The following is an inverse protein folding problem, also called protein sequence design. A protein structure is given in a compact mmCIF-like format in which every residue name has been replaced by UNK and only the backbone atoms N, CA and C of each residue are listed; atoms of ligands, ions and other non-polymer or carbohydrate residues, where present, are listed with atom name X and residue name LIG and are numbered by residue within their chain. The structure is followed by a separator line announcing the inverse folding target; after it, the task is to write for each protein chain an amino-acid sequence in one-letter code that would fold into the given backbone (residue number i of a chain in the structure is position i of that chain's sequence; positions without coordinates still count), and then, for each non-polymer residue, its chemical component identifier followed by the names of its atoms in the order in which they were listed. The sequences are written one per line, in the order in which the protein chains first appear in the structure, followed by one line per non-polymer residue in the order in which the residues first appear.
data_IF_400594052976
#
_entry.id   IF_400594052976
#
_cell.length_a   1.000
_cell.length_b   1.000
_cell.length_c   1.000
_cell.angle_alpha   90.00
_cell.angle_beta   90.00
_cell.angle_gamma   90.00
#
_symmetry.space_group_name_H-M   'P 1'
#
loop_
_entity.id
_entity.type
_entity.pdbx_description
1 polymer ?
#
# COMPACT_ATOMS: atom_id res chain seq x y z
N UNK A 1 7.81 23.75 29.14
CA UNK A 1 8.55 22.81 28.90
C UNK A 1 8.17 21.94 28.71
N UNK A 2 8.66 20.66 27.37
CA UNK A 2 8.51 19.59 27.63
C UNK A 2 8.46 18.41 28.40
N UNK A 3 7.98 17.48 28.69
CA UNK A 3 8.17 16.76 29.53
C UNK A 3 8.41 15.09 29.61
N UNK A 4 9.31 14.37 29.92
CA UNK A 4 9.73 13.43 29.64
C UNK A 4 8.52 11.75 30.21
N UNK A 5 8.07 11.27 29.56
CA UNK A 5 7.28 10.24 29.77
C UNK A 5 7.47 8.94 29.71
N UNK A 6 7.64 8.07 30.71
CA UNK A 6 7.49 6.82 30.38
C UNK A 6 6.60 5.81 30.89
N UNK A 7 6.77 5.13 29.54
CA UNK A 7 5.92 3.54 29.81
C UNK A 7 6.53 2.41 29.99
N UNK A 8 6.36 1.52 31.01
CA UNK A 8 7.08 0.43 31.46
C UNK A 8 6.42 -1.01 31.54
N UNK A 9 6.87 -2.01 30.95
CA UNK A 9 6.64 -3.19 31.42
C UNK A 9 5.23 -3.25 30.09
N UNK A 10 5.61 -3.04 29.11
CA UNK A 10 5.27 -3.34 27.77
C UNK A 10 6.02 -4.11 27.58
N UNK A 11 4.79 -5.30 26.94
CA UNK A 11 5.48 -6.44 26.39
C UNK A 11 5.35 -6.23 24.70
N UNK A 12 4.40 -6.00 24.12
CA UNK A 12 4.65 -5.75 22.49
C UNK A 12 4.22 -4.19 22.73
N UNK A 13 5.20 -3.33 22.06
CA UNK A 13 4.98 -2.36 21.45
C UNK A 13 4.97 -2.27 20.14
N UNK A 14 3.85 -1.41 19.21
CA UNK A 14 3.20 -1.27 18.24
C UNK A 14 3.42 0.01 17.24
N UNK A 15 4.83 0.14 16.79
CA UNK A 15 5.79 1.55 16.29
C UNK A 15 4.51 1.77 14.67
N UNK A 16 3.67 2.92 14.85
CA UNK A 16 2.90 2.89 13.63
C UNK A 16 0.93 2.10 13.64
N UNK A 17 0.39 3.40 13.46
CA UNK A 17 -1.17 2.66 13.45
C UNK A 17 -2.63 2.63 11.95
N UNK A 18 -1.03 2.46 11.23
CA UNK A 18 -1.91 1.82 9.41
C UNK A 18 -1.66 0.80 9.56
N UNK A 19 -2.73 0.17 8.68
CA UNK A 19 -3.07 -1.25 8.48
C UNK A 19 -2.29 -2.28 9.07
N UNK A 20 -1.02 -2.37 8.73
CA UNK A 20 -0.01 -3.37 9.17
C UNK A 20 0.02 -2.96 10.95
N UNK A 21 0.20 -1.65 11.40
CA UNK A 21 -0.06 -1.71 12.70
C UNK A 21 -1.33 -2.03 13.18
N UNK A 22 -2.40 -1.87 12.80
CA UNK A 22 -3.96 -2.07 12.98
C UNK A 22 -3.65 -3.55 13.43
N UNK A 23 -3.77 -4.80 12.41
CA UNK A 23 -3.31 -6.05 11.85
C UNK A 23 -2.69 -6.90 13.23
N UNK A 24 -1.19 -6.37 12.94
CA UNK A 24 0.35 -6.31 14.25
C UNK A 24 -0.70 -6.35 15.77
N UNK A 25 -1.62 -5.30 16.06
CA UNK A 25 -1.85 -5.38 17.54
C UNK A 25 -3.10 -6.26 17.49
N UNK A 26 -3.93 -6.61 16.78
CA UNK A 26 -5.22 -7.65 16.48
C UNK A 26 -4.52 -8.73 16.87
N UNK A 27 -3.23 -9.17 16.06
CA UNK A 27 -2.87 -10.32 15.80
C UNK A 27 -2.01 -10.66 17.41
N UNK A 28 -1.47 -9.78 17.98
CA UNK A 28 -0.29 -9.93 18.87
C UNK A 28 -1.49 -10.30 20.50
N UNK A 29 -2.41 -9.72 19.83
CA UNK A 29 -3.75 -10.44 21.23
C UNK A 29 -4.61 -11.44 21.12
N UNK A 30 -4.93 -11.54 19.82
CA UNK A 30 -5.01 -13.28 19.44
C UNK A 30 -4.19 -14.08 20.14
N UNK A 31 -2.61 -13.90 19.80
CA UNK A 31 -1.71 -15.09 20.17
C UNK A 31 -1.57 -14.51 22.22
N UNK A 32 -1.56 -13.58 22.20
CA UNK A 32 -0.83 -12.83 23.61
C UNK A 32 -2.04 -12.57 24.48
N UNK A 33 -2.76 -13.18 24.87
CA UNK A 33 -4.41 -12.84 25.41
C UNK A 33 -4.09 -11.90 26.86
N UNK A 34 -3.01 -12.65 26.94
CA UNK A 34 -2.57 -11.83 28.45
C UNK A 34 -1.21 -10.89 28.65
N UNK A 35 -1.00 -10.30 27.03
CA UNK A 35 0.05 -9.62 27.27
C UNK A 35 -0.49 -7.69 27.45
N UNK A 36 0.70 -7.27 27.71
CA UNK A 36 0.30 -5.07 27.99
C UNK A 36 1.14 -4.88 25.98
N UNK A 37 -0.40 -4.48 25.63
CA UNK A 37 -0.04 -4.19 23.83
C UNK A 37 0.00 -2.54 23.84
N UNK A 38 0.21 -1.70 23.32
CA UNK A 38 0.72 -0.49 23.31
C UNK A 38 0.84 -0.17 21.96
N UNK A 39 0.18 0.98 21.64
CA UNK A 39 0.35 1.28 20.30
C UNK A 39 0.77 3.22 20.15
N UNK A 40 1.74 3.26 19.40
CA UNK A 40 2.12 4.75 19.34
C UNK A 40 2.43 5.28 18.00
N UNK A 41 1.43 5.87 17.55
CA UNK A 41 0.70 6.35 16.00
C UNK A 41 1.16 8.04 16.11
N UNK A 42 2.22 8.24 14.72
CA UNK A 42 2.33 9.50 14.26
C UNK A 42 1.28 10.61 14.69
N UNK A 43 0.65 10.02 13.58
CA UNK A 43 -0.96 11.23 13.61
C UNK A 43 -1.83 10.70 14.18
N UNK A 44 -3.71 10.52 13.82
CA UNK A 44 -4.36 9.90 14.94
C UNK A 44 -4.95 8.56 14.54
N UNK A 45 -4.52 7.03 15.54
CA UNK A 45 -5.28 6.11 14.54
C UNK A 45 -6.20 5.75 13.89
N UNK A 46 -7.63 6.60 14.01
CA UNK A 46 -8.88 6.29 13.21
C UNK A 46 -8.88 7.25 11.70
N UNK A 47 -7.37 7.60 11.09
CA UNK A 47 -7.26 8.71 10.12
C UNK A 47 -6.04 8.45 9.59
N UNK A 48 -4.85 7.35 10.31
CA UNK A 48 -3.30 7.18 9.72
C UNK A 48 -3.66 6.39 8.79
N UNK A 49 -2.47 6.59 8.06
CA UNK A 49 -1.47 5.75 6.95
C UNK A 49 -2.13 5.79 5.66
N UNK A 50 -1.66 4.95 4.64
CA UNK A 50 -2.25 5.23 3.02
C UNK A 50 -3.99 4.76 3.28
N UNK A 51 -4.25 3.42 3.99
CA UNK A 51 -5.52 3.09 3.67
C UNK A 51 -6.47 4.69 4.18
N UNK A 52 -6.45 5.15 4.93
CA UNK A 52 -7.39 6.38 5.23
C UNK A 52 -7.44 7.41 3.53
N UNK A 53 -6.86 7.37 3.16
CA UNK A 53 -7.35 8.16 1.80
C UNK A 53 -8.41 7.55 1.32
N UNK A 54 -9.12 6.17 1.82
CA UNK A 54 -10.02 5.69 0.91
C UNK A 54 -9.22 4.67 0.01
N UNK A 55 -9.78 3.31 0.05
CA UNK A 55 -9.70 2.20 -1.44
C UNK A 55 -11.42 1.79 -1.55
N UNK A 56 -10.88 1.15 -2.62
CA UNK A 56 -12.32 0.69 -3.59
C UNK A 56 -11.77 -0.61 -3.53
N UNK A 57 -10.72 -1.13 -3.38
CA UNK A 57 -10.23 -2.74 -3.83
C UNK A 57 -9.63 -3.44 -2.65
N UNK A 58 -9.19 -4.20 -2.22
CA UNK A 58 -8.07 -5.28 -1.80
C UNK A 58 -7.73 -6.02 -2.43
N UNK A 59 -6.43 -5.83 -3.02
CA UNK A 59 -5.15 -6.65 -4.06
C UNK A 59 -5.53 -7.78 -3.29
N UNK A 60 -4.42 -8.66 -4.05
CA UNK A 60 -4.09 -10.64 -3.15
C UNK A 60 -5.20 -11.18 -3.10
N UNK A 61 -6.46 -11.32 -3.10
CA UNK A 61 -7.46 -11.88 -2.40
C UNK A 61 -7.80 -13.11 -3.33
N UNK A 62 -6.84 -14.20 -2.54
CA UNK A 62 -7.11 -15.68 -3.62
C UNK A 62 -8.27 -16.55 -3.99
N UNK A 63 -9.16 -16.12 -3.06
CA UNK A 63 -10.62 -16.63 -3.11
C UNK A 63 -10.95 -18.19 -2.97
N UNK A 64 -9.77 -18.27 -2.27
CA UNK A 64 -9.80 -20.25 -1.93
C UNK A 64 -10.70 -20.86 -1.70
N UNK A 65 -11.56 -20.19 -0.73
CA UNK A 65 -12.98 -20.93 -0.35
C UNK A 65 -13.79 -21.00 -1.43
N UNK A 66 -14.02 -20.54 -2.74
CA UNK A 66 -14.47 -20.36 -4.10
C UNK A 66 -13.61 -20.76 -5.00
N UNK A 67 -12.50 -21.96 -4.71
CA UNK A 67 -12.16 -22.43 -5.79
C UNK A 67 -11.20 -21.57 -6.93
N UNK A 68 -10.83 -20.03 -6.43
CA UNK A 68 -10.78 -19.19 -7.53
C UNK A 68 -9.26 -19.09 -7.68
N UNK A 69 -8.53 -18.86 -6.92
CA UNK A 69 -7.08 -19.00 -7.01
C UNK A 69 -6.02 -19.49 -6.09
N UNK A 70 -5.03 -19.83 -6.02
CA UNK A 70 -3.90 -20.66 -4.71
C UNK A 70 -2.71 -19.48 -4.35
N UNK A 71 -2.18 -19.62 -3.46
CA UNK A 71 -0.96 -18.82 -3.27
C UNK A 71 0.19 -18.90 -4.41
N UNK A 72 0.24 -20.01 -4.72
CA UNK A 72 1.32 -20.06 -5.80
C UNK A 72 0.95 -19.08 -6.75
N UNK A 73 -0.26 -19.05 -7.02
CA UNK A 73 -0.58 -18.22 -8.42
C UNK A 73 -0.41 -16.47 -8.28
N UNK A 74 -0.69 -16.37 -7.08
CA UNK A 74 0.04 -14.75 -6.50
C UNK A 74 1.84 -14.72 -6.84
N UNK A 75 2.19 -16.07 -6.04
CA UNK A 75 3.80 -16.19 -6.66
C UNK A 75 4.45 -15.72 -7.55
N UNK A 76 3.78 -16.71 -8.36
CA UNK A 76 4.05 -16.73 -10.11
C UNK A 76 3.76 -15.29 -11.10
N UNK A 77 2.63 -14.47 -10.37
CA UNK A 77 2.24 -13.12 -11.02
C UNK A 77 3.42 -12.11 -10.16
N UNK A 78 3.81 -12.05 -9.11
CA UNK A 78 4.78 -11.40 -8.75
C UNK A 78 5.79 -11.31 -9.15
N UNK A 79 6.63 -12.68 -9.50
CA UNK A 79 7.79 -13.34 -10.19
C UNK A 79 7.68 -12.40 -11.19
N UNK A 80 6.62 -12.56 -12.16
CA UNK A 80 7.08 -12.01 -13.30
C UNK A 80 6.62 -10.42 -13.32
N UNK A 81 5.97 -10.06 -13.03
CA UNK A 81 5.86 -8.36 -12.80
C UNK A 81 6.84 -8.07 -12.30
N UNK A 82 7.72 -8.36 -11.25
CA UNK A 82 8.82 -7.82 -10.56
C UNK A 82 10.09 -8.64 -11.04
N UNK A 83 9.95 -9.49 -11.87
CA UNK A 83 10.79 -9.95 -12.96
C UNK A 83 11.85 -10.52 -12.20
N UNK A 84 11.60 -11.45 -11.16
CA UNK A 84 12.09 -12.36 -10.26
C UNK A 84 12.68 -11.73 -9.00
N UNK A 85 12.62 -10.35 -9.21
CA UNK A 85 13.01 -9.76 -7.62
C UNK A 85 11.87 -9.58 -6.66
N UNK A 86 11.84 -10.92 -6.07
CA UNK A 86 11.20 -10.71 -4.74
C UNK A 86 11.75 -12.03 -4.01
N UNK A 87 11.00 -12.00 -3.04
CA UNK A 87 10.97 -12.67 -1.89
C UNK A 87 9.61 -13.96 -1.71
N UNK A 88 9.95 -14.91 -2.66
CA UNK A 88 9.04 -15.70 -3.51
C UNK A 88 8.28 -16.45 -1.78
N UNK A 89 9.26 -16.94 -0.51
CA UNK A 89 9.26 -17.46 0.36
C UNK A 89 7.86 -16.59 1.52
N UNK A 90 8.19 -15.54 1.47
CA UNK A 90 7.46 -14.80 2.14
C UNK A 90 6.39 -14.26 1.47
N UNK A 91 6.16 -13.88 0.14
CA UNK A 91 5.08 -14.05 -0.64
C UNK A 91 3.74 -14.84 -0.44
N UNK A 92 4.75 -16.07 -0.66
CA UNK A 92 3.45 -17.30 -0.22
C UNK A 92 3.22 -17.25 1.07
N UNK A 93 3.64 -16.71 2.06
CA UNK A 93 3.50 -16.78 3.46
C UNK A 93 2.27 -16.00 3.56
N UNK A 94 2.43 -14.75 2.98
CA UNK A 94 1.61 -13.54 2.41
C UNK A 94 -0.14 -14.14 2.10
N UNK A 95 0.32 -14.49 0.66
CA UNK A 95 -0.32 -15.03 0.19
C UNK A 95 -1.70 -15.74 1.17
N UNK A 96 -1.20 -16.50 1.29
CA UNK A 96 -1.86 -18.21 2.41
C UNK A 96 -2.53 -17.37 3.44
N UNK A 97 -2.26 -16.21 3.99
CA UNK A 97 -2.85 -15.00 4.80
C UNK A 97 -3.97 -14.17 4.27
N UNK A 98 -4.15 -13.58 3.39
CA UNK A 98 -5.00 -12.60 2.77
C UNK A 98 -6.44 -12.80 2.62
N UNK A 99 -6.74 -13.98 2.04
CA UNK A 99 -8.12 -14.17 2.54
C UNK A 99 -8.92 -14.40 4.43
N UNK A 100 -8.30 -15.08 4.80
CA UNK A 100 -8.83 -15.11 6.48
C UNK A 100 -8.62 -13.32 7.01
N UNK A 101 -7.03 -12.96 6.46
CA UNK A 101 -7.54 -11.69 6.66
C UNK A 101 -8.79 -10.68 6.27
N UNK A 102 -9.06 -11.07 5.18
CA UNK A 102 -9.99 -10.26 4.86
C UNK A 102 -11.45 -10.65 4.49
N UNK A 103 -11.69 -12.16 5.22
CA UNK A 103 -12.91 -12.82 6.25
C UNK A 103 -13.12 -11.81 7.14
N UNK A 104 -11.70 -11.55 8.28
CA UNK A 104 -11.58 -10.99 9.33
C UNK A 104 -12.38 -9.39 9.31
N UNK A 105 -12.23 -8.47 8.43
CA UNK A 105 -12.74 -7.30 7.89
C UNK A 105 -13.99 -7.28 7.64
N UNK A 106 -14.34 -8.80 7.32
CA UNK A 106 -16.11 -8.33 6.81
C UNK A 106 -16.74 -8.65 8.03
N UNK A 107 -15.81 -9.35 8.76
CA UNK A 107 -16.69 -9.60 10.25
C UNK A 107 -16.71 -8.23 11.10
N UNK A 108 -15.58 -7.63 10.95
CA UNK A 108 -15.76 -6.23 11.41
C UNK A 108 -16.34 -5.20 10.84
N UNK A 109 -17.00 -5.86 10.20
CA UNK A 109 -18.28 -4.91 9.03
C UNK A 109 -17.74 -4.03 8.28
N UNK A 110 -16.64 -4.41 7.56
CA UNK A 110 -15.87 -4.03 5.81
C UNK A 110 -16.92 -4.31 4.68
N UNK A 111 -17.51 -2.84 4.23
CA UNK A 111 -18.87 -3.70 3.51
C UNK A 111 -17.67 -4.37 2.22
N UNK A 112 -17.50 -5.46 1.56
CA UNK A 112 -17.38 -6.04 0.59
C UNK A 112 -18.51 -6.24 -0.86
N UNK A 113 -17.94 -5.67 -1.85
CA UNK A 113 -19.13 -5.75 -2.86
C UNK A 113 -19.17 -7.64 -3.54
N UNK A 114 -20.29 -7.82 -3.42
CA UNK A 114 -21.08 -9.15 -3.86
C UNK A 114 -21.53 -8.98 -5.37
N UNK A 115 -21.32 -10.27 -6.27
CA UNK A 115 -21.87 -10.33 -7.31
C UNK A 115 -23.40 -10.88 -6.88
N UNK A 116 -24.32 -10.28 -7.50
CA UNK A 116 -25.58 -11.11 -6.83
C UNK A 116 -26.04 -12.29 -7.43
N UNK A 117 -25.35 -12.49 -8.39
CA UNK A 117 -25.88 -13.90 -8.87
C UNK A 117 -25.03 -15.20 -8.58
N UNK A 118 -23.61 -15.15 -8.01
CA UNK A 118 -22.66 -15.61 -7.64
C UNK A 118 -22.75 -15.95 -6.06
N UNK A 119 -23.30 -14.66 -5.47
CA UNK A 119 -22.49 -14.79 -4.38
C UNK A 119 -21.08 -14.53 -3.61
N UNK A 120 -20.60 -14.59 -4.43
CA UNK A 120 -18.80 -14.39 -4.26
C UNK A 120 -18.63 -13.18 -4.42
N UNK A 121 -17.35 -12.54 -3.92
CA UNK A 121 -16.66 -11.18 -4.03
C UNK A 121 -16.63 -10.45 -5.28
N UNK A 122 -17.36 -9.66 -5.34
CA UNK A 122 -17.37 -8.59 -6.50
C UNK A 122 -15.54 -8.85 -7.09
N UNK A 123 -15.54 -9.29 -8.18
CA UNK A 123 -13.64 -9.11 -8.80
C UNK A 123 -13.25 -8.00 -9.58
N UNK A 124 -12.25 -7.07 -9.71
CA UNK A 124 -12.15 -6.44 -10.94
C UNK A 124 -10.65 -7.12 -10.93
N UNK A 125 -10.26 -7.67 -12.19
CA UNK A 125 -9.47 -8.95 -12.48
C UNK A 125 -9.32 -10.17 -11.79
N UNK A 126 -8.26 -10.31 -11.85
CA UNK A 126 -8.00 -11.79 -11.12
C UNK A 126 -7.72 -11.68 -9.28
N UNK A 127 -6.75 -10.61 -9.14
CA UNK A 127 -6.66 -10.32 -8.02
C UNK A 127 -7.61 -9.66 -6.67
N UNK A 128 -8.23 -8.65 -7.48
CA UNK A 128 -8.87 -7.55 -6.53
C UNK A 128 -9.96 -7.83 -6.07
N UNK A 129 -10.83 -8.00 -5.07
CA UNK A 129 -11.85 -7.64 -5.06
C UNK A 129 -12.23 -6.14 -4.48
N UNK A 130 -13.99 -5.91 -4.85
CA UNK A 130 -14.49 -4.61 -4.67
C UNK A 130 -14.83 -4.46 -3.07
N UNK A 131 -14.71 -3.11 -2.45
CA UNK A 131 -14.54 -2.76 -1.50
C UNK A 131 -16.11 -1.45 -1.28
N UNK A 132 -16.29 -0.76 -0.12
CA UNK A 132 -16.91 0.50 -0.27
C UNK A 132 -15.69 0.56 1.40
N UNK A 133 -14.55 1.83 0.98
CA UNK A 133 -13.43 1.99 1.49
C UNK A 133 -13.69 2.81 2.12
N UNK A 134 -14.50 3.78 2.23
CA UNK A 134 -14.21 4.87 2.84
C UNK A 134 -14.62 4.94 4.45
N UNK A 135 -14.57 4.01 4.71
CA UNK A 135 -15.04 3.42 6.37
C UNK A 135 -13.91 2.54 6.63
N UNK A 136 -12.70 2.02 5.86
CA UNK A 136 -12.20 0.92 5.99
C UNK A 136 -10.95 1.43 7.36
N UNK A 137 -10.82 2.27 7.09
CA UNK A 137 -9.77 2.85 8.26
C UNK A 137 -10.49 2.97 9.44
N UNK A 138 -11.27 3.49 9.84
CA UNK A 138 -12.15 3.33 11.01
C UNK A 138 -12.56 2.45 11.44
N UNK A 139 -12.75 1.26 10.91
CA UNK A 139 -13.36 0.03 10.93
C UNK A 139 -12.06 -0.73 11.51
N UNK A 140 -11.11 -0.85 10.78
CA UNK A 140 -9.68 -1.26 11.34
C UNK A 140 -9.08 -0.76 12.77
N UNK A 141 -9.21 0.74 12.67
CA UNK A 141 -8.84 1.23 13.63
C UNK A 141 -9.65 1.08 15.56
N UNK A 142 -10.89 0.69 14.84
CA UNK A 142 -11.66 0.00 16.14
C UNK A 142 -11.21 -1.45 16.57
N UNK A 143 -10.85 -2.11 15.29
CA UNK A 143 -10.39 -3.24 16.33
C UNK A 143 -9.15 -3.41 16.60
N UNK A 144 -8.18 -2.36 16.53
CA UNK A 144 -6.86 -2.53 16.82
C UNK A 144 -7.09 -1.48 18.65
N UNK A 145 -8.16 -0.48 18.51
CA UNK A 145 -8.32 0.60 20.01
C UNK A 145 -8.82 -1.28 20.93
N UNK A 146 -9.29 -2.13 20.66
CA UNK A 146 -10.05 -2.95 21.22
C UNK A 146 -8.72 -4.19 21.45
N UNK A 147 -7.73 -4.36 20.63
CA UNK A 147 -7.19 -5.39 20.71
C UNK A 147 -5.64 -4.50 21.67
N UNK A 148 -5.50 -3.13 21.78
CA UNK A 148 -4.55 -2.82 22.80
C UNK A 148 -4.76 -2.17 24.35
N UNK A 149 -4.08 -2.61 24.93
CA UNK A 149 -4.68 -2.09 26.22
C UNK A 149 -4.47 -0.32 26.08
N UNK A 150 -3.04 0.38 25.01
CA UNK A 150 -3.28 1.49 25.55
C UNK A 150 -2.89 1.97 24.11
N UNK A 151 -3.41 3.82 23.51
CA UNK A 151 -2.78 3.82 22.02
C UNK A 151 -2.57 5.30 22.45
N UNK A 152 -1.45 5.17 21.94
CA UNK A 152 -0.85 6.94 21.74
C UNK A 152 -1.08 7.48 20.45
N UNK A 153 -1.46 8.70 20.53
CA UNK A 153 -1.80 9.23 19.20
C UNK A 153 -0.92 10.41 19.25
N UNK A 154 -0.24 10.54 18.17
CA UNK A 154 0.81 11.90 17.99
C UNK A 154 1.87 11.84 18.55
N UNK A 155 2.27 10.62 18.50
CA UNK A 155 3.70 10.03 19.05
C UNK A 155 4.52 9.76 17.59
N UNK A 156 5.75 10.75 17.28
CA UNK A 156 6.82 10.51 16.44
C UNK A 156 7.42 9.45 17.09
N UNK A 157 7.81 8.27 16.75
CA UNK A 157 8.60 7.30 16.94
C UNK A 157 9.96 7.44 16.65
N UNK A 158 11.09 8.08 16.80
CA UNK A 158 12.18 7.88 16.21
C UNK A 158 13.68 7.15 16.30
N UNK A 159 13.84 6.20 17.26
CA UNK A 159 14.16 5.60 17.36
C UNK A 159 14.30 4.24 18.66
N UNK A 160 14.54 3.08 17.90
CA UNK A 160 14.53 2.27 19.09
C UNK A 160 15.48 2.18 19.77
N UNK A 161 15.50 1.85 21.46
CA UNK A 161 16.16 1.56 22.08
C UNK A 161 16.66 -0.06 21.82
N UNK A 162 18.39 0.20 22.39
CA UNK A 162 18.91 -1.15 22.14
C UNK A 162 19.14 -1.78 23.85
N UNK A 163 18.95 -3.02 24.54
CA UNK A 163 19.89 -3.02 25.33
C UNK A 163 20.59 -3.36 25.81
N UNK A 164 21.76 -2.44 26.49
CA UNK A 164 23.24 -2.59 26.94
C UNK A 164 23.69 -4.03 27.52
N UNK A 165 22.90 -4.56 28.41
CA UNK A 165 23.44 -6.20 28.53
C UNK A 165 22.83 -7.14 27.97
N UNK A 166 22.72 -7.35 26.51
CA UNK A 166 22.70 -8.19 25.79
C UNK A 166 21.91 -7.60 24.33
N UNK A 167 23.40 -8.27 23.69
CA UNK A 167 23.68 -7.98 22.45
C UNK A 167 22.58 -7.84 21.40
N UNK A 168 22.41 -7.24 19.83
CA UNK A 168 21.29 -7.31 19.23
C UNK A 168 19.61 -7.81 19.76
N UNK A 169 19.45 -6.91 20.81
CA UNK A 169 18.26 -6.92 21.69
C UNK A 169 17.64 -5.55 21.35
N UNK A 170 16.69 -5.52 21.10
CA UNK A 170 15.54 -4.46 21.06
C UNK A 170 14.85 -4.09 22.32
N UNK A 171 15.25 -3.15 23.01
CA UNK A 171 14.28 -3.31 24.62
C UNK A 171 13.09 -1.93 24.68
N UNK A 172 12.94 -1.45 23.32
CA UNK A 172 11.47 -0.44 23.51
C UNK A 172 12.06 0.60 22.13
N UNK A 173 11.40 1.80 22.46
CA UNK A 173 11.52 2.66 21.74
C UNK A 173 11.39 4.34 22.38
N UNK A 174 11.57 5.14 21.74
CA UNK A 174 11.82 6.61 22.01
C UNK A 174 11.07 7.44 21.05
N UNK A 175 10.07 8.51 21.07
CA UNK A 175 9.95 9.44 20.28
C UNK A 175 9.64 10.61 21.00
N UNK A 176 8.91 11.76 20.34
CA UNK A 176 7.73 12.76 21.04
C UNK A 176 6.92 13.10 20.37
N UNK A 177 5.65 13.84 21.07
CA UNK A 177 4.26 14.31 20.72
C UNK A 177 4.79 15.08 19.49
N UNK A 178 3.82 15.34 18.81
CA UNK A 178 4.32 16.09 18.03
C UNK A 178 3.83 17.50 17.97
N UNK A 179 2.55 17.52 18.85
CA UNK A 179 1.80 18.99 19.28
C UNK A 179 2.35 19.19 20.21
N UNK A 180 2.68 18.53 21.38
CA UNK A 180 3.45 19.36 23.02
C UNK A 180 4.49 18.91 23.28
N UNK A 181 5.68 18.14 21.88
CA UNK A 181 6.98 18.45 22.29
C UNK A 181 7.50 17.29 23.42
N UNK A 182 6.12 16.58 24.32
CA UNK A 182 6.80 16.13 25.57
C UNK A 182 7.72 14.64 24.62
N UNK A 183 8.83 14.05 25.62
CA UNK A 183 9.43 13.09 25.06
C UNK A 183 8.88 11.90 25.32
N UNK A 184 8.69 10.68 24.69
CA UNK A 184 8.26 9.08 25.30
C UNK A 184 9.23 8.01 24.91
N UNK A 185 9.04 7.48 26.26
CA UNK A 185 10.17 6.24 26.45
C UNK A 185 9.45 5.25 26.32
N UNK A 186 9.38 3.90 25.19
CA UNK A 186 8.58 2.89 25.98
C UNK A 186 9.35 1.82 25.89
N UNK A 187 9.25 1.75 26.84
CA UNK A 187 10.32 0.06 27.34
C UNK A 187 9.25 -0.82 27.04
N UNK A 188 9.94 -1.90 25.84
CA UNK A 188 9.19 -3.23 26.02
C UNK A 188 9.99 -4.00 25.53
N UNK A 189 9.38 -5.20 25.73
CA UNK A 189 10.39 -7.01 25.58
C UNK A 189 9.99 -7.17 23.88
N UNK A 190 9.45 -6.43 23.03
CA UNK A 190 9.19 -6.71 21.63
C UNK A 190 8.78 -5.38 20.91
N UNK A 191 8.91 -4.62 19.85
CA UNK A 191 8.99 -3.77 19.02
C UNK A 191 8.26 -4.04 17.76
N UNK A 192 6.97 -3.94 16.98
CA UNK A 192 6.79 -4.45 15.70
C UNK A 192 6.92 -2.43 15.20
N UNK A 193 7.37 -2.83 14.25
CA UNK A 193 7.54 -1.36 13.31
C UNK A 193 6.52 -1.30 12.21
N UNK A 194 5.55 -1.10 12.07
CA UNK A 194 4.53 -0.41 11.11
C UNK A 194 4.55 0.97 10.66
N UNK A 195 5.72 1.30 10.75
CA UNK A 195 5.68 3.00 10.07
C UNK A 195 5.25 3.36 8.91
N UNK A 196 5.20 2.25 8.35
CA UNK A 196 4.78 2.67 6.62
C UNK A 196 5.61 2.56 5.53
N UNK A 197 5.86 3.14 4.35
CA UNK A 197 6.67 2.74 3.26
C UNK A 197 7.72 3.98 3.16
N UNK A 198 8.35 4.35 2.03
CA UNK A 198 8.89 5.86 1.89
C UNK A 198 8.64 6.25 0.74
N UNK A 199 7.58 6.80 0.18
CA UNK A 199 7.23 7.40 -0.85
C UNK A 199 7.55 8.89 -0.77
N UNK A 200 8.11 9.41 0.17
CA UNK A 200 8.15 10.72 0.20
C UNK A 200 9.25 10.96 0.37
N UNK A 201 10.61 10.31 0.26
CA UNK A 201 12.23 10.45 0.48
C UNK A 201 12.75 10.68 -1.13
N UNK A 202 11.86 10.84 -2.07
CA UNK A 202 12.69 10.91 -3.49
C UNK A 202 12.40 12.67 -3.98
N UNK A 203 12.76 13.30 -4.41
CA UNK A 203 12.66 14.39 -5.28
C UNK A 203 11.79 14.31 -6.44
N UNK A 204 10.88 14.79 -6.81
CA UNK A 204 10.05 14.54 -8.15
C UNK A 204 11.50 15.80 -9.00
N UNK A 205 11.55 15.28 -10.31
CA UNK A 205 12.36 15.77 -11.71
C UNK A 205 11.67 16.78 -12.03
N UNK A 206 10.55 17.22 -11.64
CA UNK A 206 9.49 18.34 -12.11
C UNK A 206 9.43 19.40 -11.76
N UNK A 207 9.55 20.84 -12.33
CA UNK A 207 9.67 21.97 -11.46
C UNK A 207 7.96 22.03 -10.72
N UNK A 208 7.85 22.50 -9.64
CA UNK A 208 6.21 22.54 -9.16
C UNK A 208 5.99 21.67 -8.62
N UNK A 209 6.45 20.58 -8.91
CA UNK A 209 5.98 18.82 -8.60
C UNK A 209 7.03 19.03 -6.81
N UNK A 210 6.00 18.99 -6.04
CA UNK A 210 6.88 18.77 -4.36
C UNK A 210 5.92 18.71 -3.16
N UNK A 211 6.28 19.41 -2.19
CA UNK A 211 5.44 19.01 -1.12
C UNK A 211 4.03 18.83 -1.05
N UNK A 212 3.63 17.53 -0.41
CA UNK A 212 2.03 17.73 -0.60
C UNK A 212 1.38 16.39 -1.88
N UNK A 213 2.49 16.63 -2.93
CA UNK A 213 1.60 15.84 -4.26
C UNK A 213 2.36 14.47 -4.42
N UNK A 214 2.45 13.97 -3.21
CA UNK A 214 2.56 12.30 -3.18
C UNK A 214 1.39 11.93 -3.15
N UNK A 215 1.64 10.55 -3.61
CA UNK A 215 0.36 9.36 -3.51
C UNK A 215 0.01 8.67 -2.89
N UNK A 216 0.67 8.59 -1.73
CA UNK A 216 0.60 7.78 -0.61
C UNK A 216 0.36 9.16 0.42
N UNK A 217 0.23 8.49 2.02
CA UNK A 217 0.54 9.49 3.04
C UNK A 217 1.73 10.38 2.79
N UNK A 218 1.35 11.43 2.52
CA UNK A 218 2.74 12.73 2.53
C UNK A 218 4.00 12.15 4.17
N UNK A 219 3.30 11.31 5.10
CA UNK A 219 3.94 11.11 5.88
C UNK A 219 4.88 9.99 5.80
N UNK A 220 4.50 8.93 5.16
CA UNK A 220 5.39 8.10 4.80
C UNK A 220 6.78 8.45 3.93
N UNK A 221 8.04 8.89 4.94
CA UNK A 221 9.24 9.47 4.47
C UNK A 221 10.01 8.21 5.39
N UNK A 222 10.24 6.99 4.96
CA UNK A 222 11.34 5.66 5.05
C UNK A 222 11.45 5.69 6.88
N UNK A 223 10.67 6.23 7.67
CA UNK A 223 11.34 6.16 8.97
C UNK A 223 11.41 4.41 9.53
N UNK A 224 10.55 3.70 8.84
CA UNK A 224 10.61 2.23 8.72
C UNK A 224 11.72 1.65 9.21
N UNK A 225 12.47 2.22 7.75
CA UNK A 225 13.73 1.65 6.95
C UNK A 225 14.52 2.03 7.85
N UNK A 226 14.75 3.59 8.20
CA UNK A 226 15.60 3.68 9.55
C UNK A 226 16.28 3.26 10.14
N UNK A 227 15.11 3.08 10.98
CA UNK A 227 14.39 2.70 12.34
C UNK A 227 15.29 1.20 12.89
N UNK A 228 14.95 0.63 12.01
CA UNK A 228 15.42 -0.93 11.59
C UNK A 228 16.66 -1.09 10.94
N UNK A 229 17.27 -0.34 10.47
CA UNK A 229 18.69 0.07 10.22
C UNK A 229 19.47 -0.31 11.02
N UNK A 230 19.62 0.99 11.85
CA UNK A 230 20.06 1.68 12.64
C UNK A 230 20.23 0.55 14.32
N UNK A 231 19.05 -0.40 14.23
CA UNK A 231 19.04 -1.24 14.91
C UNK A 231 19.23 -2.43 14.62
N UNK A 232 19.98 -2.65 13.37
CA UNK A 232 20.84 -4.07 12.82
C UNK A 232 20.08 -4.63 12.50
N UNK A 233 19.03 -4.65 11.84
CA UNK A 233 17.81 -5.72 11.29
C UNK A 233 18.18 -6.08 10.11
N UNK A 234 18.16 -7.14 9.68
CA UNK A 234 18.30 -7.72 8.23
C UNK A 234 17.01 -7.17 7.79
N UNK A 235 17.68 -6.22 6.54
CA UNK A 235 16.13 -5.73 4.93
C UNK A 235 16.27 -7.05 4.01
N UNK A 236 15.58 -6.55 3.59
CA UNK A 236 15.22 -7.61 2.12
C UNK A 236 14.65 -6.77 0.95
N UNK A 237 14.76 -7.02 -0.47
CA UNK A 237 14.00 -6.29 -1.64
C UNK A 237 14.38 -4.19 -1.45
N UNK A 238 15.25 -4.24 -0.86
CA UNK A 238 15.70 -2.80 -0.42
C UNK A 238 16.60 -2.43 -2.32
N UNK A 239 16.55 -3.17 -2.59
CA UNK A 239 16.59 -2.74 -4.26
C UNK A 239 15.73 -2.81 -5.26
N UNK A 240 14.45 -3.41 -5.04
CA UNK A 240 13.19 -2.86 -5.47
C UNK A 240 12.63 -0.90 -5.06
N UNK A 241 12.13 -0.72 -6.13
CA UNK A 241 11.65 0.80 -5.78
C UNK A 241 10.76 0.94 -7.15
N UNK A 242 9.41 0.87 -6.35
CA UNK A 242 8.11 1.11 -7.49
C UNK A 242 8.03 2.31 -7.62
N UNK A 243 8.00 3.54 -8.18
CA UNK A 243 7.47 4.67 -8.86
C UNK A 243 6.10 4.50 -9.68
N UNK A 244 4.88 4.67 -9.15
CA UNK A 244 3.62 4.51 -10.09
C UNK A 244 3.77 5.38 -10.81
N UNK A 245 3.61 5.71 -11.56
CA UNK A 245 2.65 6.59 -12.65
C UNK A 245 1.59 7.22 -12.17
N UNK A 246 1.90 9.06 -12.48
CA UNK A 246 0.63 9.56 -11.71
C UNK A 246 0.46 11.03 -12.72
N UNK A 247 -0.85 11.69 -12.32
CA UNK A 247 -0.94 12.97 -12.90
C UNK A 247 -0.01 13.96 -12.63
N UNK A 248 1.20 14.91 -13.26
CA UNK A 248 1.70 15.98 -13.16
C UNK A 248 1.13 16.50 -11.91
N UNK A 249 -0.13 16.95 -12.07
CA UNK A 249 -0.17 18.27 -10.96
C UNK A 249 -1.22 17.54 -10.13
N UNK A 250 -1.78 16.27 -10.18
CA UNK A 250 -2.31 15.73 -9.50
C UNK A 250 -1.99 14.56 -8.51
N UNK A 251 -3.18 14.49 -7.62
CA UNK A 251 -3.31 13.54 -6.59
C UNK A 251 -4.13 12.38 -7.45
N UNK A 252 -3.82 11.02 -6.92
CA UNK A 252 -4.68 9.99 -7.01
C UNK A 252 -4.08 8.35 -7.87
N UNK A 253 -4.82 7.61 -8.20
CA UNK A 253 -3.94 6.37 -8.39
C UNK A 253 -4.46 6.37 -9.88
N UNK A 254 -3.72 6.97 -10.83
CA UNK A 254 -3.48 6.48 -12.31
C UNK A 254 -3.64 5.36 -12.61
N UNK A 255 -3.21 3.82 -11.97
CA UNK A 255 -3.49 2.86 -11.82
C UNK A 255 -4.96 2.32 -12.35
N UNK A 256 -6.25 2.89 -11.45
CA UNK A 256 -7.47 3.01 -11.27
C UNK A 256 -7.93 3.21 -12.68
N UNK A 257 -7.56 4.27 -13.04
CA UNK A 257 -8.10 4.51 -14.54
C UNK A 257 -7.55 3.65 -16.04
N UNK A 258 -6.15 2.91 -15.56
CA UNK A 258 -6.07 2.35 -16.79
C UNK A 258 -6.97 0.68 -16.39
N UNK A 259 -7.23 0.35 -15.10
CA UNK A 259 -7.54 -0.65 -15.12
C UNK A 259 -9.62 -0.48 -14.95
N UNK A 260 -10.00 0.30 -14.81
CA UNK A 260 -11.04 0.21 -14.74
C UNK A 260 -12.14 0.89 -15.87
N UNK A 261 -11.34 2.22 -16.20
CA UNK A 261 -11.66 2.94 -17.36
C UNK A 261 -10.99 2.45 -19.11
N UNK A 262 -10.19 1.33 -18.58
CA UNK A 262 -9.48 0.80 -20.10
C UNK A 262 -8.80 1.78 -20.73
N UNK A 263 -8.40 3.03 -20.17
CA UNK A 263 -7.50 4.18 -20.99
C UNK A 263 -6.69 3.55 -21.39
N UNK A 264 -5.92 4.34 -22.76
CA UNK A 264 -4.64 4.27 -22.79
C UNK A 264 -3.60 5.81 -22.98
N UNK A 265 -2.62 5.40 -23.25
CA UNK A 265 -1.90 6.73 -23.07
C UNK A 265 -1.16 7.02 -24.83
N UNK A 266 -0.84 8.36 -24.96
CA UNK A 266 -0.82 9.31 -25.75
C UNK A 266 0.63 10.15 -25.65
N UNK A 267 1.58 9.89 -26.50
CA UNK A 267 2.46 11.04 -26.41
C UNK A 267 2.03 12.41 -27.30
N UNK A 268 3.08 13.38 -27.18
CA UNK A 268 2.81 14.68 -27.30
C UNK A 268 2.04 14.96 -28.46
N UNK A 269 2.35 14.11 -29.53
CA UNK A 269 1.95 14.09 -30.89
C UNK A 269 1.04 13.36 -31.12
N UNK A 270 -0.04 12.90 -29.93
CA UNK A 270 -0.97 12.20 -30.45
C UNK A 270 -0.99 10.73 -30.49
N UNK A 271 0.32 9.68 -30.13
CA UNK A 271 0.80 9.04 -30.80
C UNK A 271 0.31 7.80 -30.07
N UNK A 272 -0.44 6.67 -29.64
CA UNK A 272 -0.27 5.70 -29.00
C UNK A 272 1.41 4.77 -29.09
N UNK A 273 1.99 5.22 -27.82
CA UNK A 273 3.25 4.65 -27.55
C UNK A 273 3.50 3.27 -27.74
N UNK A 274 2.60 2.55 -26.37
CA UNK A 274 2.44 1.41 -25.77
C UNK A 274 3.23 0.07 -26.88
N UNK A 275 2.47 0.28 -27.76
CA UNK A 275 1.99 -0.50 -29.17
C UNK A 275 3.50 -1.01 -29.95
N UNK A 276 4.11 0.48 -29.74
CA UNK A 276 4.97 0.38 -30.34
C UNK A 276 6.41 0.14 -29.54
N UNK A 277 6.67 0.39 -28.86
CA UNK A 277 7.33 -0.43 -27.34
C UNK A 277 7.34 -1.47 -26.99
N UNK A 278 6.50 -2.23 -26.99
CA UNK A 278 5.59 -3.69 -26.83
C UNK A 278 6.91 -4.82 -27.30
N UNK A 279 7.15 -5.23 -28.93
CA UNK A 279 7.53 -5.64 -29.58
C UNK A 279 9.34 -5.78 -29.10
N UNK A 280 9.44 -4.47 -29.13
CA UNK A 280 11.09 -4.22 -28.17
C UNK A 280 11.38 -4.40 -27.02
N UNK A 281 10.34 -4.56 -25.96
CA UNK A 281 10.67 -4.53 -24.87
C UNK A 281 10.22 -6.29 -23.98
N UNK A 282 9.41 -6.88 -25.01
CA UNK A 282 9.04 -8.30 -25.05
C UNK A 282 10.33 -9.31 -24.89
N UNK A 283 11.20 -8.74 -26.54
CA UNK A 283 12.36 -8.82 -26.59
C UNK A 283 13.62 -9.12 -25.59
N UNK A 284 13.23 -8.43 -24.44
CA UNK A 284 14.09 -7.46 -23.77
C UNK A 284 13.91 -8.78 -22.65
N UNK A 285 12.94 -9.22 -22.32
CA UNK A 285 12.39 -9.53 -21.07
C UNK A 285 12.38 -11.47 -21.55
N UNK A 286 13.19 -12.30 -20.89
CA UNK A 286 12.48 -13.40 -20.84
C UNK A 286 10.64 -14.34 -21.04
N UNK A 287 10.87 -15.38 -21.35
CA UNK A 287 9.54 -15.42 -22.00
C UNK A 287 8.58 -15.95 -21.11
N UNK A 288 9.41 -16.74 -19.75
CA UNK A 288 8.94 -16.65 -17.91
C UNK A 288 8.29 -15.26 -17.68
N UNK A 289 8.56 -14.23 -18.16
CA UNK A 289 8.36 -12.81 -17.38
C UNK A 289 6.64 -12.34 -18.43
N UNK A 290 6.61 -12.63 -19.19
CA UNK A 290 5.61 -12.72 -20.03
C UNK A 290 3.76 -12.82 -19.28
N UNK A 291 3.36 -12.15 -19.66
CA UNK A 291 1.62 -12.86 -19.06
C UNK A 291 0.99 -13.29 -20.05
N UNK A 292 1.32 -14.52 -20.06
CA UNK A 292 0.62 -15.93 -21.27
C UNK A 292 -0.62 -16.19 -20.31
N UNK A 293 -1.01 -15.77 -19.19
CA UNK A 293 -2.19 -16.99 -18.35
C UNK A 293 -2.91 -15.98 -17.73
N UNK A 294 -2.86 -14.32 -18.59
CA UNK A 294 -3.74 -13.35 -18.18
C UNK A 294 -3.40 -13.13 -16.14
N UNK A 295 -2.49 -13.12 -16.02
CA UNK A 295 -2.32 -12.99 -14.68
C UNK A 295 -2.43 -11.96 -13.79
N UNK A 296 -2.26 -10.62 -15.23
CA UNK A 296 -1.98 -9.06 -14.97
C UNK A 296 -3.01 -8.27 -14.69
N UNK A 297 -3.19 -7.71 -14.13
CA UNK A 297 -4.06 -7.07 -13.57
C UNK A 297 -4.85 -6.08 -14.82
N UNK A 298 -3.49 -5.63 -15.70
CA UNK A 298 -3.63 -4.50 -16.27
C UNK A 298 -4.36 -5.17 -17.94
N UNK A 299 -4.28 -6.38 -18.10
CA UNK A 299 -4.36 -7.58 -19.31
C UNK A 299 -3.57 -6.83 -20.69
N UNK A 300 -2.05 -6.51 -20.13
CA UNK A 300 -1.01 -6.24 -21.05
C UNK A 300 -0.39 -7.40 -20.43
N UNK A 301 0.57 -7.92 -21.68
CA UNK A 301 1.62 -9.27 -21.78
C UNK A 301 2.80 -8.90 -20.84
N UNK A 302 3.44 -7.57 -20.33
CA UNK A 302 4.52 -7.43 -20.05
C UNK A 302 4.52 -6.69 -18.47
N UNK A 303 5.24 -7.10 -17.61
CA UNK A 303 5.51 -6.21 -16.72
C UNK A 303 5.77 -4.70 -16.47
N UNK A 304 5.20 -4.18 -15.41
CA UNK A 304 4.60 -2.87 -15.27
C UNK A 304 5.72 -1.96 -15.00
N UNK A 305 7.05 -2.62 -14.73
CA UNK A 305 8.27 -1.76 -14.86
C UNK A 305 8.48 -1.62 -15.90
N UNK A 306 8.41 -2.58 -17.05
CA UNK A 306 8.22 -1.92 -18.70
C UNK A 306 7.88 -0.98 -19.23
N UNK A 307 6.39 -1.03 -18.62
CA UNK A 307 5.30 -0.21 -19.25
C UNK A 307 6.08 1.25 -18.59
N UNK A 308 6.40 1.39 -17.48
CA UNK A 308 6.95 2.48 -17.42
C UNK A 308 8.26 2.80 -17.54
N UNK A 309 8.93 2.25 -17.91
CA UNK A 309 10.32 2.76 -18.93
C UNK A 309 9.95 2.95 -20.26
N UNK A 310 9.11 2.21 -21.32
CA UNK A 310 8.80 2.64 -22.25
C UNK A 310 8.02 4.19 -22.00
N UNK A 311 7.01 4.62 -21.42
CA UNK A 311 7.16 6.19 -20.55
C UNK A 311 7.73 7.24 -20.39
N UNK A 312 9.06 6.72 -19.84
CA UNK A 312 10.12 7.39 -19.59
C UNK A 312 10.85 8.01 -20.98
N UNK A 313 11.26 6.79 -21.71
CA UNK A 313 11.77 6.75 -22.99
C UNK A 313 10.96 7.99 -23.86
N UNK A 314 9.62 7.94 -23.97
CA UNK A 314 9.15 8.33 -24.64
C UNK A 314 9.64 9.77 -23.99
N UNK A 315 9.44 10.21 -22.90
CA UNK A 315 9.72 11.70 -22.39
C UNK A 315 11.13 12.30 -22.61
N UNK A 316 12.15 11.25 -22.27
CA UNK A 316 13.06 11.44 -22.72
C UNK A 316 13.38 11.42 -24.24
N UNK A 317 12.46 11.15 -25.10
CA UNK A 317 12.91 11.54 -26.79
C UNK A 317 12.46 12.82 -26.93
N UNK A 318 12.00 13.40 -26.31
CA UNK A 318 11.20 14.71 -26.28
C UNK A 318 9.64 14.87 -26.52
N UNK A 319 8.87 13.67 -26.33
CA UNK A 319 7.84 13.72 -26.94
C UNK A 319 7.16 13.52 -25.75
N UNK A 320 7.36 13.70 -24.48
CA UNK A 320 6.10 14.16 -23.33
C UNK A 320 5.86 15.74 -23.40
N UNK A 321 4.46 16.37 -22.85
CA UNK A 321 4.14 15.05 -21.91
C UNK A 321 3.49 13.99 -22.32
N UNK A 322 3.16 13.05 -21.55
CA UNK A 322 2.41 11.97 -21.57
C UNK A 322 0.43 12.23 -21.32
N UNK A 323 -0.23 11.42 -21.93
CA UNK A 323 -1.26 12.25 -22.02
C UNK A 323 -1.94 10.73 -22.00
N UNK A 324 -3.19 10.66 -20.89
CA UNK A 324 -4.12 9.46 -20.71
C UNK A 324 -5.34 9.78 -21.24
N UNK A 325 -6.10 9.01 -22.06
CA UNK A 325 -7.07 9.20 -22.96
C UNK A 325 -8.39 8.64 -22.32
N UNK A 326 -9.20 9.28 -22.11
CA UNK A 326 -9.77 9.20 -20.68
C UNK A 326 -11.74 9.54 -21.37
N UNK A 327 -11.60 10.13 -22.37
CA UNK A 327 -13.45 10.40 -23.08
C UNK A 327 -14.05 9.25 -23.48
N UNK A 328 -13.36 8.24 -24.36
CA UNK A 328 -14.32 6.81 -24.92
C UNK A 328 -14.67 6.09 -23.69
N UNK A 329 -13.45 6.26 -22.20
CA UNK A 329 -13.55 5.54 -20.60
C UNK A 329 -14.76 6.08 -20.08
N UNK A 330 -15.18 7.31 -20.29
CA UNK A 330 -16.29 7.62 -19.61
C UNK A 330 -17.64 7.68 -19.90
N UNK A 331 -17.90 7.31 -21.51
CA UNK A 331 -18.98 6.74 -22.19
C UNK A 331 -19.00 5.07 -22.13
N UNK A 332 -18.46 4.33 -21.73
CA UNK A 332 -18.22 2.68 -21.20
C UNK A 332 -19.51 2.73 -20.20
N UNK A 333 -20.40 1.98 -20.76
CA UNK A 333 -21.72 1.35 -19.31
C UNK A 333 -21.27 0.69 -18.10
N UNK A 334 -19.91 0.03 -18.25
CA UNK A 334 -19.68 -0.83 -17.23
C UNK A 334 -18.74 0.45 -15.63
N UNK A 335 -18.90 1.95 -16.28
CA UNK A 335 -19.08 2.63 -15.24
C UNK A 335 -19.86 2.94 -14.52
N UNK A 336 -21.29 2.69 -14.80
CA UNK A 336 -22.57 2.74 -14.32
C UNK A 336 -22.26 1.38 -13.21
N UNK A 337 -21.90 0.05 -14.12
CA UNK A 337 -22.38 -0.78 -12.92
C UNK A 337 -21.33 -0.98 -11.90
N UNK A 338 -19.86 -0.36 -11.80
CA UNK A 338 -18.99 -0.01 -11.00
C UNK A 338 -19.60 0.81 -9.80
N UNK A 339 -20.51 1.71 -10.44
CA UNK A 339 -20.66 2.72 -8.98
C UNK A 339 -19.87 3.91 -9.34
N UNK A 340 -20.11 4.67 -10.27
CA UNK A 340 -19.57 6.13 -10.38
C UNK A 340 -19.17 6.78 -8.97
N UNK A 341 -20.27 6.62 -7.75
CA UNK A 341 -19.73 7.67 -6.49
C UNK A 341 -18.20 6.69 -6.02
N UNK A 342 -18.21 5.55 -6.21
CA UNK A 342 -16.68 4.89 -6.04
C UNK A 342 -15.40 5.96 -6.32
N UNK A 343 -15.75 6.29 -7.63
CA UNK A 343 -14.60 7.11 -8.26
C UNK A 343 -14.53 8.27 -8.37
N UNK A 344 -15.81 9.19 -8.02
CA UNK A 344 -16.09 10.44 -7.56
C UNK A 344 -15.49 10.89 -6.62
N UNK A 345 -15.29 9.92 -5.61
CA UNK A 345 -14.58 10.46 -4.11
C UNK A 345 -13.04 10.72 -4.41
N UNK A 346 -12.82 9.96 -5.07
CA UNK A 346 -11.35 9.74 -5.62
C UNK A 346 -10.75 10.71 -6.87
N UNK A 347 -11.63 11.08 -7.98
CA UNK A 347 -11.47 11.46 -9.02
C UNK A 347 -11.80 13.12 -9.26
N UNK A 348 -13.19 13.12 -8.69
CA UNK A 348 -13.86 14.12 -8.92
C UNK A 348 -13.25 15.77 -8.23
N UNK A 349 -12.96 15.20 -6.43
CA UNK A 349 -11.68 15.68 -6.08
C UNK A 349 -10.76 16.24 -6.86
N UNK A 350 -10.18 15.96 -7.67
CA UNK A 350 -9.22 16.18 -8.92
C UNK A 350 -9.75 16.90 -10.16
N UNK A 351 -10.69 16.58 -10.48
CA UNK A 351 -11.43 16.85 -12.19
C UNK A 351 -11.74 18.52 -11.11
N UNK A 352 -12.21 18.98 -10.01
CA UNK A 352 -12.87 20.35 -10.06
C UNK A 352 -11.78 20.88 -9.51
N UNK A 353 -10.75 20.47 -9.05
CA UNK A 353 -9.33 21.45 -9.06
C UNK A 353 -8.68 21.97 -10.59
N UNK A 354 -9.40 21.28 -11.48
CA UNK A 354 -8.37 21.41 -12.98
C UNK A 354 -9.58 22.00 -13.69
#
# INVERSE_FOLDING_TARGET
MPKTIVEDNIDILVAGAGLGGTGAAFEARYWGQKKKIVIAEKANIDRSGAVAQGLYAINCYMGTRFGENNPEDHVRYARMDLMGMVREDLLFDMARHVDSTVHQFEEWGLPIMRDPKSGTYMREGRWQIMIHGESYKPIVAEAAKKSADKVFNRICVTHLLMDDAKENRVAGAVGFNVRTGDYHVFKSKAVIVAAGGASNIFRPNSVGEGAGRVWYAPWSSGSAYGLMIEAGAKMTQMENRIVLARFKDGYGPVGAYFLHLKTYTQNCNGEEYESKWFPALTKMVGKEYLDTEGQHLSHKPIPTCLRNHALISEVNAGRGPIHMVTMEAFQDPHLEEIGWHNFLGMTVGQAVLW
#
